data_IF_372607550705
#
_entry.id   IF_372607550705
#
_cell.length_a   1.000
_cell.length_b   1.000
_cell.length_c   1.000
_cell.angle_alpha   90.00
_cell.angle_beta   90.00
_cell.angle_gamma   90.00
#
_symmetry.space_group_name_H-M   'P 1'
#
loop_
_entity.id
_entity.type
_entity.pdbx_description
1 polymer ?
#
# COMPACT_ATOMS: atom_id res chain seq x y z
N UNK A 1 8.25 -11.68 -3.05
CA UNK A 1 7.51 -10.96 -4.33
C UNK A 1 7.38 -12.01 -5.42
N UNK A 2 6.34 -11.71 -6.21
CA UNK A 2 6.34 -12.81 -7.05
C UNK A 2 7.37 -12.40 -8.44
N UNK A 3 7.85 -13.28 -9.40
CA UNK A 3 8.25 -12.58 -10.66
C UNK A 3 7.49 -12.05 -11.76
N UNK A 4 6.07 -12.83 -11.86
CA UNK A 4 5.27 -11.82 -11.89
C UNK A 4 4.62 -10.55 -11.28
N UNK A 5 5.04 -8.93 -12.04
CA UNK A 5 5.15 -8.02 -11.32
C UNK A 5 3.82 -8.15 -11.16
N UNK A 6 2.95 -6.60 -10.86
CA UNK A 6 1.92 -6.22 -10.02
C UNK A 6 0.66 -6.21 -11.88
N UNK A 7 -0.45 -6.52 -11.36
CA UNK A 7 -1.83 -6.61 -12.55
C UNK A 7 -1.90 -4.90 -12.81
N UNK A 8 -2.38 -5.11 -13.82
CA UNK A 8 -3.41 -3.87 -14.09
C UNK A 8 -4.20 -3.34 -14.00
N UNK A 9 -5.04 -4.25 -12.73
CA UNK A 9 -5.74 -3.79 -11.43
C UNK A 9 -5.50 -4.40 -10.63
N UNK A 10 -4.99 -4.18 -8.87
CA UNK A 10 -4.87 -4.90 -8.10
C UNK A 10 -5.32 -4.13 -6.74
N UNK A 11 -5.50 -4.55 -5.60
CA UNK A 11 -5.67 -4.24 -4.49
C UNK A 11 -5.31 -4.86 -3.16
N UNK A 12 -4.07 -4.51 -2.45
CA UNK A 12 -3.51 -5.72 -1.57
C UNK A 12 -3.22 -4.80 -0.51
N UNK A 13 -3.22 -5.37 0.40
CA UNK A 13 -2.48 -5.08 1.98
C UNK A 13 -1.49 -5.76 1.71
N UNK A 14 -0.22 -5.27 2.40
CA UNK A 14 1.46 -5.39 3.01
C UNK A 14 1.75 -5.21 3.94
N UNK A 15 2.32 -6.10 5.14
CA UNK A 15 3.62 -6.33 6.41
C UNK A 15 4.88 -5.88 5.57
N UNK A 16 4.84 -5.12 6.16
CA UNK A 16 6.29 -4.28 6.27
C UNK A 16 7.21 -4.77 6.81
N UNK A 17 6.75 -5.82 7.91
CA UNK A 17 7.74 -6.80 8.30
C UNK A 17 8.18 -7.51 7.49
N UNK A 18 9.77 -8.43 8.00
CA UNK A 18 9.90 -9.45 6.80
C UNK A 18 9.37 -11.15 6.82
N UNK A 19 9.48 -11.72 6.03
CA UNK A 19 8.70 -12.76 6.08
C UNK A 19 8.72 -13.82 6.77
N UNK A 20 9.77 -14.14 7.53
CA UNK A 20 9.89 -14.56 8.93
C UNK A 20 9.63 -13.95 9.98
N UNK A 21 9.19 -13.20 10.11
CA UNK A 21 9.15 -12.22 11.19
C UNK A 21 7.13 -12.39 11.17
N UNK A 22 6.86 -12.03 12.79
CA UNK A 22 5.20 -11.95 13.24
C UNK A 22 4.14 -10.86 13.01
N UNK A 23 4.98 -9.95 11.90
CA UNK A 23 4.46 -8.64 11.57
C UNK A 23 4.65 -7.20 12.25
N UNK A 24 4.87 -6.44 11.72
CA UNK A 24 5.17 -5.01 12.33
C UNK A 24 4.17 -3.70 12.16
N UNK A 25 3.86 -3.46 10.94
CA UNK A 25 3.06 -2.99 10.20
C UNK A 25 2.39 -3.51 8.87
N UNK A 26 1.52 -2.86 9.06
CA UNK A 26 0.31 -3.22 7.67
C UNK A 26 -0.18 -2.03 6.96
N UNK A 27 -0.10 -1.64 5.50
CA UNK A 27 -0.28 -0.68 4.70
C UNK A 27 -1.09 -1.31 3.57
N UNK A 28 -1.51 -0.31 3.02
CA UNK A 28 -2.60 -0.99 1.50
C UNK A 28 -2.29 -0.36 0.44
N UNK A 29 -2.12 -0.78 -1.10
CA UNK A 29 -2.25 0.23 -2.21
C UNK A 29 -3.37 -0.68 -2.93
N UNK A 30 -3.46 0.59 -3.93
CA UNK A 30 -4.50 0.58 -4.92
C UNK A 30 -4.36 0.62 -6.33
N UNK A 31 -4.11 0.16 -7.25
CA UNK A 31 -4.03 -0.24 -8.25
C UNK A 31 -4.44 0.23 -9.45
N UNK A 32 -5.09 1.05 -10.53
CA UNK A 32 -5.70 1.18 -11.17
C UNK A 32 -4.78 1.22 -12.70
N UNK A 33 -4.50 0.97 -13.75
CA UNK A 33 -4.02 1.27 -14.51
C UNK A 33 -2.36 1.51 -14.48
N UNK A 34 -1.62 3.03 -14.84
CA UNK A 34 -0.79 3.45 -14.38
C UNK A 34 -0.45 4.75 -13.32
N UNK A 35 -1.78 4.27 -12.28
CA UNK A 35 -1.98 5.37 -10.77
C UNK A 35 -1.92 3.88 -10.00
N UNK A 36 -1.00 4.42 -8.77
CA UNK A 36 -1.07 3.84 -7.83
C UNK A 36 -1.56 4.70 -6.59
N UNK A 37 -2.78 4.40 -5.79
CA UNK A 37 -2.57 5.19 -4.41
C UNK A 37 -2.27 4.11 -3.41
N UNK A 38 -1.38 4.71 -2.49
CA UNK A 38 -0.57 4.24 -1.52
C UNK A 38 -1.02 4.42 -0.08
N UNK A 39 -1.74 3.45 1.26
CA UNK A 39 -2.59 4.12 2.27
C UNK A 39 -1.04 3.50 3.66
N UNK A 40 -1.17 4.23 4.16
CA UNK A 40 -0.33 3.91 5.39
C UNK A 40 -0.77 4.92 6.70
N UNK A 41 -0.88 4.17 7.47
CA UNK A 41 -2.32 5.21 8.80
C UNK A 41 -0.94 6.12 9.82
N UNK A 42 0.01 6.01 9.52
CA UNK A 42 1.00 6.95 10.03
C UNK A 42 0.91 8.30 9.25
N UNK A 43 0.42 8.14 7.32
CA UNK A 43 0.25 9.30 7.31
C UNK A 43 1.68 10.20 6.63
N UNK A 44 1.73 10.40 5.38
CA UNK A 44 3.34 11.35 5.41
C UNK A 44 4.60 10.22 5.07
N UNK A 45 4.31 9.28 4.74
CA UNK A 45 5.49 8.39 4.77
C UNK A 45 5.00 8.19 3.33
N UNK A 46 6.70 8.13 2.99
CA UNK A 46 7.01 7.43 1.22
C UNK A 46 6.90 5.75 1.34
N UNK A 47 6.56 5.08 0.40
CA UNK A 47 6.58 3.79 -0.02
C UNK A 47 7.77 3.41 0.32
N UNK A 48 8.53 2.45 1.02
CA UNK A 48 9.06 1.13 0.58
C UNK A 48 9.69 1.00 -0.60
N UNK A 49 11.31 1.10 -1.08
CA UNK A 49 11.96 0.77 -2.10
C UNK A 49 11.69 -0.05 -3.18
N UNK A 50 11.37 -1.52 -1.97
CA UNK A 50 11.00 -2.62 -2.70
C UNK A 50 9.84 -3.16 -2.72
N UNK A 51 8.64 -2.32 -2.61
CA UNK A 51 7.26 -2.11 -3.17
C UNK A 51 7.10 -0.65 -4.58
N UNK A 52 8.28 -0.11 -4.03
CA UNK A 52 8.49 0.92 -5.47
C UNK A 52 9.08 -0.02 -6.95
N UNK A 53 9.78 -0.54 -6.74
CA UNK A 53 10.87 -1.92 -7.46
C UNK A 53 9.53 -3.05 -7.75
N UNK A 54 8.74 -3.04 -6.82
CA UNK A 54 7.67 -4.08 -7.34
C UNK A 54 6.48 -3.76 -8.36
N UNK A 55 6.05 -2.52 -7.82
CA UNK A 55 5.09 -1.68 -8.52
C UNK A 55 5.46 -1.46 -9.80
N UNK A 56 6.77 -0.35 -10.31
CA UNK A 56 7.60 -0.20 -11.12
C UNK A 56 8.43 -1.29 -12.04
N UNK A 57 8.46 -2.49 -12.11
CA UNK A 57 8.68 -4.25 -12.51
C UNK A 57 8.39 -3.65 -14.15
N UNK A 58 7.06 -3.98 -13.97
CA UNK A 58 6.65 -3.64 -15.80
C UNK A 58 5.78 -2.32 -16.05
N UNK A 59 6.57 -1.45 -15.54
CA UNK A 59 6.15 0.02 -16.40
C UNK A 59 7.07 1.14 -15.89
N UNK A 60 7.56 2.19 -16.58
CA UNK A 60 8.65 3.09 -16.37
C UNK A 60 7.65 4.16 -15.61
N UNK A 61 6.43 3.78 -16.13
CA UNK A 61 5.54 5.19 -16.10
C UNK A 61 4.76 5.47 -14.83
N UNK A 62 4.84 5.29 -13.46
CA UNK A 62 3.88 4.80 -12.74
C UNK A 62 3.45 6.60 -11.85
N UNK A 63 2.43 6.74 -11.98
CA UNK A 63 1.58 7.84 -11.00
C UNK A 63 2.01 6.75 -9.24
N UNK A 64 2.76 7.35 -8.40
CA UNK A 64 2.38 7.11 -7.33
C UNK A 64 1.95 8.08 -6.64
N UNK A 65 1.04 7.86 -5.65
CA UNK A 65 -0.05 8.56 -4.54
C UNK A 65 -0.19 8.10 -2.82
N UNK A 66 0.10 9.15 -2.41
CA UNK A 66 0.40 8.71 -1.01
C UNK A 66 -0.70 9.58 0.03
N UNK A 67 -1.45 9.16 1.31
CA UNK A 67 -1.92 9.89 2.14
C UNK A 67 -1.14 11.04 2.74
N UNK A 68 -0.96 11.97 2.54
CA UNK A 68 -0.30 12.63 3.94
C UNK A 68 -1.05 13.14 5.58
N UNK A 69 -2.31 13.05 5.25
CA UNK A 69 -3.04 12.66 7.26
C UNK A 69 -2.23 11.64 7.68
N UNK A 70 -2.09 12.09 9.25
CA UNK A 70 -2.11 10.69 10.06
C UNK A 70 -3.26 10.13 10.84
N UNK A 71 -3.78 9.22 10.28
CA UNK A 71 -4.88 8.68 11.25
C UNK A 71 -4.61 7.53 12.47
N UNK A 72 -3.63 6.94 12.55
CA UNK A 72 -2.87 6.26 14.06
C UNK A 72 -1.62 6.81 14.42
N UNK A 73 -1.67 6.91 15.80
CA UNK A 73 -0.30 6.97 16.57
C UNK A 73 0.41 6.10 16.50
N UNK A 74 1.74 6.24 17.00
CA UNK A 74 3.31 4.99 16.99
C UNK A 74 2.67 4.43 18.08
N UNK A 75 3.02 2.81 18.23
CA UNK A 75 2.47 2.03 19.10
C UNK A 75 1.25 0.74 19.27
N UNK A 76 0.26 1.46 18.37
CA UNK A 76 -1.42 1.08 18.50
C UNK A 76 -0.93 0.07 17.06
N UNK A 77 -2.57 -0.29 17.21
CA UNK A 77 -2.65 -2.00 16.11
C UNK A 77 -3.57 -2.07 15.28
N UNK A 78 -4.38 -0.89 15.32
CA UNK A 78 -5.24 -0.52 14.27
C UNK A 78 -4.83 -0.33 12.42
N UNK A 79 -3.43 -0.78 12.18
CA UNK A 79 -3.27 -0.39 10.77
C UNK A 79 -3.69 -1.54 9.48
N UNK A 80 -4.34 -2.57 10.24
CA UNK A 80 -4.91 -3.45 9.37
C UNK A 80 -6.70 -3.22 8.98
N UNK A 81 -7.13 -2.55 10.02
CA UNK A 81 -8.61 -2.28 9.79
C UNK A 81 -8.77 -1.08 9.27
N UNK A 82 -7.61 0.19 9.39
CA UNK A 82 -7.46 0.79 8.84
C UNK A 82 -7.44 0.88 6.99
N UNK A 83 -6.60 -0.39 6.62
CA UNK A 83 -6.58 -0.26 5.37
C UNK A 83 -7.23 -1.34 4.71
N UNK A 84 -8.34 -1.82 5.35
CA UNK A 84 -9.49 -2.15 4.90
C UNK A 84 -10.64 -1.30 4.73
N UNK A 85 -10.55 -0.41 5.88
CA UNK A 85 -11.72 0.84 5.22
C UNK A 85 -11.30 1.36 4.20
N UNK A 86 -9.73 1.92 4.39
CA UNK A 86 -9.31 2.79 2.88
C UNK A 86 -9.93 1.94 1.33
N UNK A 87 -9.43 0.51 1.82
CA UNK A 87 -9.65 -0.51 0.49
C UNK A 87 -11.58 -0.23 0.25
N UNK A 88 -12.32 -0.27 0.96
CA UNK A 88 -13.56 -0.36 1.08
C UNK A 88 -14.23 0.83 0.80
N UNK A 89 -13.73 2.45 0.62
CA UNK A 89 -14.26 3.22 0.63
C UNK A 89 -13.92 3.60 -0.76
N UNK A 90 -12.30 3.74 -1.10
CA UNK A 90 -11.73 4.05 -2.35
C UNK A 90 -12.24 2.90 -3.86
N UNK A 91 -12.63 1.90 -3.45
CA UNK A 91 -13.15 0.46 -4.31
C UNK A 91 -15.14 0.78 -4.46
N UNK A 92 -14.89 1.32 -3.22
CA UNK A 92 -17.17 1.47 -3.84
C UNK A 92 -17.65 2.69 -4.57
N UNK A 93 -16.44 4.01 -4.19
CA UNK A 93 -17.06 5.12 -4.55
C UNK A 93 -15.94 4.84 -6.24
N UNK A 94 -15.23 3.69 -6.74
CA UNK A 94 -15.25 4.04 -8.14
C UNK A 94 -15.18 2.55 -9.37
#
# INVERSE_FOLDING_TARGET
MSEQGPLKNESVIINLDNKSGDGSHWVSDIKRGMVVWYYDSFGNLRLPKELIKYLTNKSKKIKLLYNYNRQQQFNTFWCGDLCLRFLSEETSER
#
